data_IF_142495080632
#
_entry.id   IF_142495080632
#
_cell.length_a   1.000
_cell.length_b   1.000
_cell.length_c   1.000
_cell.angle_alpha   90.00
_cell.angle_beta   90.00
_cell.angle_gamma   90.00
#
_symmetry.space_group_name_H-M   'P 1'
#
loop_
_entity.id
_entity.type
_entity.pdbx_description
1 polymer ?
#
# COMPACT_ATOMS: atom_id res chain seq x y z
N UNK A 1 41.68 11.95 -31.54
CA UNK A 1 40.69 13.08 -31.88
C UNK A 1 39.28 12.58 -32.55
N UNK A 2 39.39 11.79 -33.56
CA UNK A 2 38.51 11.48 -33.79
C UNK A 2 37.44 9.97 -32.99
N UNK A 3 38.49 9.35 -32.62
CA UNK A 3 37.65 8.26 -31.32
C UNK A 3 37.16 9.06 -30.09
N UNK A 4 37.77 9.58 -29.59
CA UNK A 4 37.24 10.34 -28.35
C UNK A 4 35.84 11.55 -28.68
N UNK A 5 35.87 11.86 -29.64
CA UNK A 5 34.89 12.48 -29.68
C UNK A 5 33.62 11.37 -30.67
N UNK A 6 33.41 10.36 -31.03
CA UNK A 6 32.83 9.31 -30.86
C UNK A 6 32.80 8.69 -29.65
N UNK A 7 32.87 9.05 -29.17
CA UNK A 7 32.75 8.33 -27.13
C UNK A 7 31.76 9.46 -26.82
N UNK A 8 32.20 10.18 -27.07
CA UNK A 8 31.73 11.62 -26.39
C UNK A 8 30.25 11.77 -26.77
N UNK A 9 30.26 11.41 -28.64
CA UNK A 9 28.89 11.93 -29.03
C UNK A 9 27.90 10.33 -28.77
N UNK A 10 28.60 9.25 -28.36
CA UNK A 10 28.11 8.01 -27.63
C UNK A 10 27.17 8.34 -25.87
N UNK A 11 28.55 8.61 -25.30
CA UNK A 11 27.65 9.35 -24.32
C UNK A 11 26.62 10.06 -24.05
N UNK A 12 26.72 10.91 -24.53
CA UNK A 12 25.43 11.90 -25.10
C UNK A 12 24.35 11.53 -25.06
N UNK A 13 24.61 10.51 -26.25
CA UNK A 13 23.09 9.90 -27.01
C UNK A 13 22.74 8.82 -25.79
N UNK A 14 23.32 8.52 -25.22
CA UNK A 14 23.08 7.54 -24.15
C UNK A 14 22.22 8.23 -22.80
N UNK A 15 23.00 9.56 -22.79
CA UNK A 15 22.56 10.23 -21.13
C UNK A 15 21.21 10.81 -21.68
N UNK A 16 20.83 11.18 -23.18
CA UNK A 16 19.54 12.18 -23.67
C UNK A 16 18.39 11.04 -23.78
N UNK A 17 18.66 9.80 -23.79
CA UNK A 17 17.79 8.75 -24.02
C UNK A 17 17.13 8.05 -22.49
N UNK A 18 18.01 8.66 -21.44
CA UNK A 18 17.26 7.95 -19.96
C UNK A 18 16.40 9.50 -19.43
N UNK A 19 15.15 9.06 -19.38
CA UNK A 19 14.23 9.81 -18.55
C UNK A 19 14.79 10.63 -17.60
N UNK A 20 15.23 10.33 -16.57
CA UNK A 20 16.53 11.22 -15.62
C UNK A 20 16.98 12.16 -15.64
N UNK A 21 16.18 13.48 -15.46
CA UNK A 21 17.17 14.55 -15.16
C UNK A 21 18.39 14.56 -14.99
N UNK A 22 19.21 15.06 -15.60
CA UNK A 22 20.81 14.80 -15.09
C UNK A 22 21.33 16.69 -16.00
N UNK A 23 22.13 17.04 -14.86
CA UNK A 23 22.86 18.19 -15.11
C UNK A 23 24.23 17.79 -14.16
N UNK A 24 25.45 18.62 -14.59
CA UNK A 24 26.26 18.92 -14.39
C UNK A 24 26.28 20.28 -13.80
N UNK A 25 27.10 20.85 -13.06
CA UNK A 25 27.38 21.86 -12.28
C UNK A 25 28.92 22.27 -11.52
N UNK A 26 29.40 23.24 -11.93
CA UNK A 26 30.55 23.67 -11.42
C UNK A 26 30.40 23.62 -9.51
N UNK A 27 31.53 23.89 -8.43
CA UNK A 27 30.69 24.07 -7.46
C UNK A 27 30.20 25.34 -6.53
N UNK A 28 30.26 26.15 -7.73
CA UNK A 28 29.59 27.70 -7.71
C UNK A 28 27.97 27.22 -8.13
N UNK A 29 27.61 26.28 -8.50
CA UNK A 29 26.00 26.06 -8.87
C UNK A 29 26.20 26.52 -10.31
N UNK A 30 26.39 27.25 -11.17
CA UNK A 30 26.65 27.23 -12.70
C UNK A 30 26.45 25.85 -13.47
N UNK A 31 25.47 26.42 -14.18
CA UNK A 31 24.98 24.47 -15.02
C UNK A 31 26.25 24.88 -16.09
N UNK A 32 26.93 23.30 -16.50
CA UNK A 32 28.06 22.72 -17.56
C UNK A 32 27.48 22.30 -18.03
N UNK A 33 26.55 21.11 -18.05
CA UNK A 33 26.00 20.04 -19.19
C UNK A 33 24.47 20.20 -18.39
N UNK A 34 23.91 19.50 -19.30
CA UNK A 34 22.23 19.19 -18.67
C UNK A 34 21.66 18.41 -20.32
N UNK A 35 21.14 17.20 -19.55
CA UNK A 35 20.63 15.95 -20.46
C UNK A 35 18.80 16.44 -21.18
N UNK A 36 18.66 15.95 -22.21
CA UNK A 36 17.28 16.55 -22.88
C UNK A 36 16.22 16.23 -22.06
N UNK A 37 16.37 15.18 -20.70
CA UNK A 37 15.28 15.08 -19.68
C UNK A 37 15.62 16.35 -18.49
N UNK A 38 16.73 17.01 -18.64
CA UNK A 38 16.87 17.95 -17.75
C UNK A 38 16.43 19.12 -18.39
N UNK A 39 16.53 19.24 -19.57
CA UNK A 39 15.70 20.41 -20.42
C UNK A 39 14.10 20.36 -20.59
N UNK A 40 13.49 19.23 -20.80
CA UNK A 40 12.40 19.56 -20.55
C UNK A 40 11.44 19.62 -19.62
N UNK A 41 12.23 18.87 -17.86
CA UNK A 41 11.57 19.49 -16.94
C UNK A 41 12.41 20.35 -16.17
N UNK A 42 13.19 21.20 -16.31
CA UNK A 42 13.88 22.52 -16.17
C UNK A 42 13.67 23.87 -16.85
N UNK A 43 13.52 23.21 -18.28
CA UNK A 43 13.50 24.44 -19.13
C UNK A 43 15.57 24.37 -19.63
N UNK A 44 15.55 25.32 -20.69
CA UNK A 44 17.02 25.47 -21.07
C UNK A 44 18.10 26.50 -20.16
N UNK A 45 17.20 27.23 -19.45
CA UNK A 45 18.38 27.65 -18.54
C UNK A 45 17.77 28.22 -16.84
N UNK A 46 18.00 26.67 -16.30
CA UNK A 46 17.02 26.77 -15.13
C UNK A 46 18.12 27.38 -14.01
N UNK A 47 17.22 28.15 -13.51
CA UNK A 47 18.04 28.60 -12.49
C UNK A 47 17.71 27.32 -10.89
N UNK A 48 18.94 26.55 -10.19
CA UNK A 48 18.62 25.66 -9.34
C UNK A 48 18.45 26.46 -7.98
N UNK A 49 17.56 26.07 -7.18
CA UNK A 49 16.83 26.34 -5.92
C UNK A 49 18.33 25.89 -4.67
N UNK A 50 18.94 26.98 -4.15
CA UNK A 50 20.05 26.89 -2.99
C UNK A 50 20.11 25.14 -2.01
N UNK A 51 19.00 24.80 -1.92
CA UNK A 51 18.72 23.54 -1.23
C UNK A 51 19.47 22.68 -2.18
N UNK A 52 19.27 22.64 -3.62
CA UNK A 52 20.21 21.68 -4.22
C UNK A 52 21.39 21.74 -4.45
N UNK A 53 22.01 22.74 -4.07
CA UNK A 53 23.57 22.90 -3.72
C UNK A 53 24.10 22.53 -2.72
N UNK A 54 23.43 22.34 -1.92
CA UNK A 54 23.73 22.22 -0.46
C UNK A 54 23.35 20.90 0.19
N UNK A 55 22.77 19.87 -0.78
CA UNK A 55 22.98 18.54 -0.77
C UNK A 55 24.14 17.58 -0.55
N UNK A 56 24.02 16.58 0.83
CA UNK A 56 25.24 15.90 0.71
C UNK A 56 25.60 15.12 -0.49
N UNK A 57 26.81 14.49 -0.87
CA UNK A 57 27.12 13.80 -2.13
C UNK A 57 26.42 12.62 -1.33
N UNK A 58 26.08 11.64 -2.02
CA UNK A 58 25.74 9.96 -2.38
C UNK A 58 24.15 10.05 -1.28
N UNK A 59 23.68 11.08 -0.88
CA UNK A 59 22.08 10.67 -0.46
C UNK A 59 21.15 11.34 -1.48
N UNK A 60 19.95 10.36 -1.63
CA UNK A 60 18.62 11.12 -1.99
C UNK A 60 18.14 11.37 -1.21
N UNK A 61 17.42 13.20 -1.59
CA UNK A 61 16.44 13.38 -1.11
C UNK A 61 15.57 13.76 -1.38
N UNK A 62 14.25 14.05 -1.67
CA UNK A 62 12.92 14.32 -1.93
C UNK A 62 12.73 16.01 -1.92
N UNK A 63 12.62 16.91 -2.87
CA UNK A 63 12.59 18.28 -3.06
C UNK A 63 11.09 18.79 -3.11
N UNK A 64 10.49 19.83 -3.48
CA UNK A 64 9.54 20.26 -3.80
C UNK A 64 10.22 21.31 -4.91
N UNK A 65 10.04 21.52 -6.43
CA UNK A 65 9.99 22.48 -6.88
C UNK A 65 9.25 23.23 -7.59
N UNK A 66 8.52 24.55 -7.32
CA UNK A 66 7.51 25.21 -7.39
C UNK A 66 7.51 25.85 -9.14
N UNK A 67 6.89 25.46 -9.89
CA UNK A 67 7.40 25.84 -11.53
C UNK A 67 6.29 25.97 -12.15
N UNK A 68 5.70 27.06 -12.49
CA UNK A 68 4.34 27.82 -13.29
C UNK A 68 3.18 27.17 -12.71
N UNK A 69 3.09 27.74 -11.45
CA UNK A 69 1.92 27.27 -10.01
C UNK A 69 1.86 25.86 -10.17
N UNK A 70 2.26 24.82 -10.51
CA UNK A 70 2.78 23.24 -10.34
C UNK A 70 3.49 23.18 -9.17
N UNK A 71 3.73 22.21 -8.39
CA UNK A 71 4.45 22.25 -7.09
C UNK A 71 4.87 20.18 -7.83
N UNK A 72 6.00 20.35 -8.12
CA UNK A 72 6.92 18.93 -8.52
C UNK A 72 7.67 18.31 -7.32
N UNK A 73 6.93 17.15 -7.54
CA UNK A 73 8.01 16.53 -6.33
C UNK A 73 9.39 15.67 -6.80
N UNK A 74 10.25 15.83 -6.34
CA UNK A 74 11.43 15.23 -7.45
C UNK A 74 12.29 14.52 -6.04
N UNK A 75 12.78 13.18 -6.56
CA UNK A 75 13.75 12.69 -5.96
C UNK A 75 15.37 13.12 -6.54
N UNK A 76 16.16 13.74 -5.93
CA UNK A 76 17.39 14.10 -6.29
C UNK A 76 18.54 13.42 -5.64
N UNK A 77 19.26 12.87 -6.48
CA UNK A 77 20.39 12.42 -5.77
C UNK A 77 21.97 13.21 -6.23
N UNK A 78 22.62 13.93 -5.89
CA UNK A 78 23.84 14.24 -6.12
C UNK A 78 25.07 13.74 -5.65
N UNK A 79 26.02 13.62 -6.67
CA UNK A 79 27.60 12.96 -6.30
C UNK A 79 28.59 13.89 -7.05
N UNK A 80 29.30 14.28 -6.07
CA UNK A 80 31.11 14.74 -6.30
C UNK A 80 31.98 13.99 -7.61
N UNK A 81 31.86 14.54 -8.64
CA UNK A 81 33.74 13.82 -9.02
C UNK A 81 34.71 14.86 -9.41
N UNK A 82 35.46 14.32 -9.93
CA UNK A 82 36.87 15.30 -10.57
C UNK A 82 36.90 15.08 -11.99
N UNK A 83 36.61 16.11 -12.86
CA UNK A 83 37.23 16.41 -14.34
C UNK A 83 38.23 17.29 -14.59
N UNK A 84 39.15 16.91 -15.08
CA UNK A 84 40.01 18.08 -15.57
C UNK A 84 40.73 18.43 -13.95
N UNK A 85 41.00 17.97 -13.04
CA UNK A 85 41.00 18.59 -12.04
C UNK A 85 40.63 19.66 -11.26
N UNK A 86 39.42 19.67 -11.80
CA UNK A 86 38.14 20.12 -10.62
C UNK A 86 36.81 19.27 -10.26
N UNK A 87 36.84 19.96 -9.41
CA UNK A 87 35.69 19.09 -8.43
C UNK A 87 34.35 19.84 -9.31
N UNK A 88 33.72 18.54 -9.85
CA UNK A 88 32.00 18.91 -10.31
C UNK A 88 30.90 18.18 -9.53
N UNK A 89 29.60 18.69 -9.84
CA UNK A 89 28.55 18.18 -9.02
C UNK A 89 27.66 17.46 -10.32
N UNK A 90 27.14 16.46 -10.26
CA UNK A 90 26.72 15.65 -11.02
C UNK A 90 25.22 15.49 -9.93
N UNK A 91 24.14 16.05 -10.50
CA UNK A 91 22.57 16.22 -10.00
C UNK A 91 21.68 15.96 -11.07
N UNK A 92 20.74 14.51 -10.53
CA UNK A 92 20.03 13.73 -10.90
C UNK A 92 18.57 14.07 -10.52
N UNK A 93 17.63 14.38 -10.70
CA UNK A 93 15.79 14.85 -10.66
C UNK A 93 15.36 13.55 -11.40
N UNK A 94 14.36 12.89 -10.31
CA UNK A 94 13.58 11.66 -10.89
C UNK A 94 12.06 12.55 -10.43
N UNK A 95 11.16 13.08 -11.32
CA UNK A 95 9.83 13.47 -11.17
C UNK A 95 8.93 12.04 -10.33
N UNK A 96 8.73 12.26 -8.82
CA UNK A 96 8.32 11.14 -8.22
C UNK A 96 6.71 11.27 -8.62
N UNK A 97 6.42 12.95 -8.94
CA UNK A 97 4.76 12.95 -8.77
C UNK A 97 3.82 11.97 -9.84
N UNK A 98 4.14 12.12 -10.98
CA UNK A 98 4.38 11.50 -12.31
C UNK A 98 4.14 10.17 -12.11
N UNK A 99 5.04 9.16 -11.18
CA UNK A 99 5.07 7.42 -10.53
C UNK A 99 3.94 7.80 -10.17
N UNK A 100 3.55 8.44 -8.57
CA UNK A 100 2.75 8.13 -7.67
C UNK A 100 1.06 8.39 -8.41
N UNK A 101 0.91 9.42 -8.82
CA UNK A 101 -0.32 10.33 -9.75
C UNK A 101 -0.66 8.75 -10.69
N UNK A 102 0.29 7.80 -11.06
CA UNK A 102 0.22 6.39 -12.31
C UNK A 102 -0.06 5.45 -11.51
N UNK A 103 0.62 5.59 -10.48
CA UNK A 103 -0.07 3.96 -9.37
C UNK A 103 -1.36 4.20 -9.20
N UNK A 104 -1.54 5.67 -8.70
CA UNK A 104 -2.88 5.78 -7.91
C UNK A 104 -4.03 5.45 -9.16
N UNK A 105 -3.56 6.31 -10.43
CA UNK A 105 -4.44 5.95 -11.52
C UNK A 105 -4.88 4.51 -11.44
N UNK A 106 -3.48 3.05 -11.78
CA UNK A 106 -4.10 1.91 -12.05
C UNK A 106 -4.76 1.30 -10.51
N UNK A 107 -4.16 1.95 -9.82
CA UNK A 107 -4.89 1.37 -8.59
C UNK A 107 -6.57 1.63 -8.67
N UNK A 108 -7.13 3.06 -9.00
CA UNK A 108 -8.00 3.79 -9.10
C UNK A 108 -9.09 2.57 -10.11
N UNK A 109 -8.19 2.10 -11.23
CA UNK A 109 -8.75 1.40 -12.70
C UNK A 109 -8.91 0.08 -12.77
N UNK A 110 -8.15 -0.41 -11.05
CA UNK A 110 -8.22 -1.62 -10.77
C UNK A 110 -9.69 -1.50 -10.13
N UNK A 111 -9.43 -0.95 -9.06
CA UNK A 111 -10.74 -0.65 -7.81
C UNK A 111 -12.29 -0.64 -8.72
N UNK A 112 -12.15 0.06 -9.75
CA UNK A 112 -13.33 0.47 -10.47
C UNK A 112 -13.84 -0.45 -11.72
N UNK A 113 -12.37 -1.20 -11.84
CA UNK A 113 -13.44 -2.60 -12.76
C UNK A 113 -13.40 -3.95 -11.69
N UNK A 114 -13.06 -3.87 -10.44
CA UNK A 114 -13.76 -4.81 -9.12
C UNK A 114 -14.96 -4.38 -9.11
N UNK A 115 -15.55 -3.04 -8.96
CA UNK A 115 -16.70 -2.56 -8.48
C UNK A 115 -17.52 -2.75 -9.71
N UNK A 116 -17.44 -2.71 -10.53
CA UNK A 116 -18.30 -2.48 -11.79
C UNK A 116 -18.66 -4.44 -11.93
N UNK A 117 -17.19 -5.29 -11.77
CA UNK A 117 -17.51 -6.70 -11.85
C UNK A 117 -18.73 -7.03 -10.35
N UNK A 118 -18.48 -6.73 -9.62
CA UNK A 118 -19.40 -7.17 -8.17
C UNK A 118 -20.33 -6.60 -8.43
N UNK A 119 -20.62 -5.47 -8.98
CA UNK A 119 -22.07 -4.86 -9.10
C UNK A 119 -22.76 -5.51 -10.04
N UNK A 120 -22.01 -5.79 -11.09
CA UNK A 120 -22.73 -6.47 -12.36
C UNK A 120 -23.11 -8.02 -12.22
N UNK A 121 -21.93 -8.71 -11.27
CA UNK A 121 -22.57 -9.78 -11.12
C UNK A 121 -24.07 -10.02 -10.00
N UNK A 122 -24.06 -9.49 -8.58
CA UNK A 122 -24.62 -9.29 -8.17
C UNK A 122 -26.45 -8.45 -8.68
N UNK A 123 -26.31 -7.85 -9.68
CA UNK A 123 -27.72 -7.13 -9.96
C UNK A 123 -28.19 -7.62 -11.04
N UNK A 124 -27.20 -8.22 -11.76
CA UNK A 124 -27.66 -9.00 -13.11
C UNK A 124 -28.77 -9.83 -12.78
N UNK A 125 -28.45 -10.96 -11.70
CA UNK A 125 -29.36 -12.48 -10.96
C UNK A 125 -30.70 -11.24 -10.29
N UNK A 126 -30.33 -10.62 -9.80
CA UNK A 126 -31.55 -9.69 -9.39
C UNK A 126 -32.28 -9.23 -10.11
N UNK A 127 -32.08 -9.08 -11.11
CA UNK A 127 -32.71 -8.29 -12.22
C UNK A 127 -33.52 -9.14 -13.38
N UNK A 128 -32.97 -10.19 -13.54
CA UNK A 128 -33.33 -11.39 -14.15
C UNK A 128 -34.39 -12.00 -13.48
N UNK A 129 -34.37 -12.86 -11.97
CA UNK A 129 -35.25 -13.75 -11.11
C UNK A 129 -36.42 -12.31 -11.29
N UNK A 130 -36.26 -11.00 -10.65
CA UNK A 130 -37.38 -10.25 -10.59
C UNK A 130 -38.29 -10.39 -11.59
N UNK A 131 -37.83 -9.95 -12.82
CA UNK A 131 -38.41 -9.43 -14.32
C UNK A 131 -39.23 -11.28 -14.65
N UNK A 132 -38.57 -12.88 -14.13
CA UNK A 132 -39.18 -13.70 -14.29
C UNK A 132 -40.34 -14.19 -13.41
N UNK A 133 -40.70 -13.75 -11.87
CA UNK A 133 -41.35 -13.17 -11.09
C UNK A 133 -42.34 -12.35 -11.70
N UNK A 134 -42.06 -11.22 -11.79
CA UNK A 134 -43.36 -10.20 -12.94
C UNK A 134 -43.76 -10.79 -13.84
N UNK A 135 -43.16 -11.35 -15.17
CA UNK A 135 -43.82 -11.93 -15.77
C UNK A 135 -44.01 -13.48 -15.72
N UNK A 136 -44.31 -13.88 -14.79
CA UNK A 136 -45.85 -14.75 -14.33
C UNK A 136 -46.30 -14.36 -13.35
N UNK A 137 -46.88 -13.49 -13.37
CA UNK A 137 -47.85 -12.99 -12.09
C UNK A 137 -48.20 -13.58 -11.56
N UNK A 138 -49.08 -13.34 -10.26
CA UNK A 138 -49.48 -13.91 -9.35
C UNK A 138 -50.81 -15.08 -9.57
N UNK A 139 -50.58 -16.51 -9.64
CA UNK A 139 -51.23 -17.76 -10.18
C UNK A 139 -52.54 -17.82 -9.04
N UNK A 140 -53.73 -17.73 -9.10
CA UNK A 140 -54.62 -17.76 -8.50
C UNK A 140 -54.98 -18.90 -7.47
N UNK A 141 -53.93 -19.75 -7.89
CA UNK A 141 -53.65 -21.06 -6.77
C UNK A 141 -52.31 -21.41 -6.74
N UNK A 142 -51.44 -21.26 -6.01
CA UNK A 142 -50.00 -21.64 -5.92
C UNK A 142 -49.73 -22.96 -5.49
N UNK A 143 -49.30 -24.04 -7.10
CA UNK A 143 -49.09 -25.48 -6.68
C UNK A 143 -47.62 -25.49 -5.90
N UNK A 144 -47.69 -26.40 -4.84
CA UNK A 144 -46.17 -26.50 -3.98
C UNK A 144 -44.95 -26.39 -4.52
N UNK A 145 -44.76 -26.87 -6.15
CA UNK A 145 -43.76 -26.50 -6.94
C UNK A 145 -43.27 -25.14 -7.42
N UNK A 146 -44.41 -24.36 -7.74
CA UNK A 146 -44.77 -22.74 -8.20
C UNK A 146 -43.86 -22.37 -6.93
N UNK A 147 -44.71 -22.41 -5.88
CA UNK A 147 -44.53 -22.10 -4.16
C UNK A 147 -42.88 -22.05 -4.25
N UNK A 148 -42.41 -22.81 -4.11
CA UNK A 148 -40.75 -23.65 -4.39
C UNK A 148 -40.08 -22.20 -4.86
N UNK A 149 -39.88 -22.58 -6.09
CA UNK A 149 -39.49 -21.80 -7.06
C UNK A 149 -39.23 -20.58 -6.71
N UNK A 150 -40.36 -20.07 -6.44
CA UNK A 150 -40.61 -18.60 -6.28
C UNK A 150 -39.91 -18.20 -5.14
N UNK A 151 -39.87 -19.07 -3.51
CA UNK A 151 -39.04 -18.91 -2.37
C UNK A 151 -37.82 -18.91 -2.53
N UNK A 152 -36.95 -20.29 -3.52
CA UNK A 152 -36.06 -19.96 -4.24
C UNK A 152 -35.16 -18.72 -4.76
N UNK A 153 -36.13 -18.36 -5.23
CA UNK A 153 -35.76 -17.17 -6.25
C UNK A 153 -35.58 -15.71 -5.60
N UNK A 154 -36.46 -16.09 -4.48
CA UNK A 154 -36.64 -14.54 -3.34
C UNK A 154 -35.22 -14.83 -2.23
N UNK A 155 -34.93 -15.72 -2.14
CA UNK A 155 -33.84 -16.03 -0.92
C UNK A 155 -32.53 -16.15 -1.89
N UNK A 156 -32.33 -15.85 -3.35
CA UNK A 156 -31.50 -15.83 -4.51
C UNK A 156 -31.15 -14.20 -4.42
N UNK A 157 -32.27 -13.35 -4.60
CA UNK A 157 -32.40 -12.23 -4.33
C UNK A 157 -31.97 -11.61 -3.06
N UNK A 158 -32.48 -11.95 -2.09
CA UNK A 158 -32.36 -11.51 -0.75
C UNK A 158 -30.52 -11.93 -0.31
N UNK A 159 -29.65 -13.11 -1.26
CA UNK A 159 -28.45 -13.55 -0.79
C UNK A 159 -27.51 -12.63 -1.90
N UNK A 160 -27.99 -11.90 -2.75
CA UNK A 160 -26.97 -11.13 -3.66
C UNK A 160 -27.53 -9.88 -3.31
N UNK A 161 -28.53 -9.15 -2.72
CA UNK A 161 -28.80 -8.25 -1.86
C UNK A 161 -28.03 -7.76 -0.96
N UNK A 162 -27.93 -8.88 -0.11
CA UNK A 162 -27.19 -9.10 1.17
C UNK A 162 -25.76 -8.71 0.84
N UNK A 163 -25.12 -9.66 -0.03
CA UNK A 163 -23.94 -9.48 -0.61
C UNK A 163 -23.48 -8.10 -1.19
N UNK A 164 -24.22 -7.63 -2.05
CA UNK A 164 -24.08 -6.42 -2.54
C UNK A 164 -23.64 -5.23 -1.42
N UNK A 165 -24.52 -4.90 -0.29
CA UNK A 165 -24.79 -4.39 0.59
C UNK A 165 -23.19 -4.76 1.66
N UNK A 166 -22.68 -5.60 1.71
CA UNK A 166 -21.65 -5.97 2.40
C UNK A 166 -20.42 -5.53 1.61
N UNK A 167 -20.58 -5.69 0.28
CA UNK A 167 -19.38 -5.03 -0.72
C UNK A 167 -19.36 -3.54 -0.84
N UNK A 168 -20.01 -2.84 -0.25
CA UNK A 168 -20.27 -1.29 -0.40
C UNK A 168 -19.85 -1.18 0.76
N UNK A 169 -20.25 -1.29 1.69
CA UNK A 169 -19.73 -0.94 3.25
C UNK A 169 -18.60 -1.28 3.34
N UNK A 170 -17.70 -2.48 2.74
CA UNK A 170 -16.37 -2.92 2.86
C UNK A 170 -15.61 -1.63 1.69
N UNK A 171 -15.86 -1.61 0.58
CA UNK A 171 -15.60 -0.36 -0.23
C UNK A 171 -15.34 1.44 0.58
N UNK A 172 -16.57 1.50 1.35
CA UNK A 172 -16.23 2.55 2.15
C UNK A 172 -15.62 2.76 3.40
N UNK A 173 -15.52 1.44 3.99
CA UNK A 173 -14.46 1.08 4.56
C UNK A 173 -12.77 1.43 4.40
N UNK A 174 -12.50 1.20 2.92
CA UNK A 174 -10.92 1.32 2.29
C UNK A 174 -11.16 2.61 1.62
N UNK A 175 -11.95 3.37 1.45
CA UNK A 175 -12.34 4.77 0.78
C UNK A 175 -12.38 5.86 1.45
N UNK A 176 -12.80 5.62 3.23
CA UNK A 176 -13.19 6.81 3.89
C UNK A 176 -12.33 6.40 5.45
N UNK A 177 -10.94 6.07 5.02
CA UNK A 177 -10.69 6.02 6.84
C UNK A 177 -10.32 7.50 7.07
N UNK A 178 -10.83 8.05 8.08
CA UNK A 178 -10.56 9.75 8.77
C UNK A 178 -8.78 9.62 9.01
N UNK A 179 -8.83 10.71 8.65
CA UNK A 179 -7.37 11.76 9.06
C UNK A 179 -6.69 10.93 10.63
N UNK A 180 -6.06 10.37 10.68
CA UNK A 180 -5.86 9.96 12.45
C UNK A 180 -5.25 11.23 12.96
N UNK A 181 -6.26 11.11 14.27
CA UNK A 181 -6.26 11.71 15.84
C UNK A 181 -4.52 11.14 16.38
N UNK A 182 -3.19 11.35 16.03
CA UNK A 182 -2.93 10.96 16.84
C UNK A 182 -1.84 11.57 18.83
N UNK A 183 -1.98 10.57 18.95
CA UNK A 183 -1.58 10.86 20.82
C UNK A 183 -0.65 10.10 20.75
N UNK A 184 -0.63 10.27 22.05
CA UNK A 184 0.88 9.35 23.17
C UNK A 184 0.42 7.68 23.66
N UNK A 185 0.40 6.75 23.07
CA UNK A 185 -0.37 6.00 23.68
C UNK A 185 0.51 4.77 23.84
N UNK A 186 0.49 4.61 25.06
CA UNK A 186 1.33 2.65 25.53
C UNK A 186 0.99 1.71 24.67
N UNK A 187 2.36 1.22 24.66
CA UNK A 187 2.04 -0.13 23.61
C UNK A 187 2.05 -1.14 24.71
N UNK A 188 2.03 -1.34 25.73
CA UNK A 188 2.04 -1.76 27.39
C UNK A 188 0.66 -2.06 27.57
N UNK A 189 -0.58 -1.06 27.50
CA UNK A 189 -2.07 -0.97 27.42
C UNK A 189 -2.64 -1.38 26.23
N UNK A 190 -2.16 -0.84 24.89
CA UNK A 190 -2.55 -2.09 23.56
C UNK A 190 -2.48 -3.23 23.83
N UNK A 191 -0.93 -3.56 24.09
CA UNK A 191 -1.52 -5.24 23.48
C UNK A 191 -2.27 -5.91 24.95
N UNK A 192 -2.35 -5.27 26.27
CA UNK A 192 -2.69 -5.52 27.64
C UNK A 192 -4.62 -5.59 26.52
N UNK A 193 -5.32 -4.41 25.95
CA UNK A 193 -6.58 -4.39 25.35
C UNK A 193 -7.18 -5.52 24.56
N UNK A 194 -5.51 -5.84 23.66
CA UNK A 194 -5.78 -6.83 22.61
C UNK A 194 -6.09 -8.45 23.09
N UNK A 195 -5.22 -8.29 24.00
CA UNK A 195 -5.27 -9.81 24.50
C UNK A 195 -6.48 -10.17 25.46
N UNK A 196 -7.11 -8.86 26.09
CA UNK A 196 -8.52 -8.79 26.38
C UNK A 196 -9.29 -9.63 25.12
N UNK A 197 -9.77 -9.18 23.99
CA UNK A 197 -10.10 -9.49 22.25
C UNK A 197 -9.48 -11.08 22.26
N UNK A 198 -8.67 -11.44 22.39
CA UNK A 198 -8.47 -12.33 22.02
C UNK A 198 -7.32 -12.94 22.89
N UNK A 199 -8.62 -13.72 23.59
CA UNK A 199 -7.82 -14.50 24.91
C UNK A 199 -7.82 -15.94 24.80
N UNK A 200 -7.69 -16.29 23.76
CA UNK A 200 -6.72 -17.66 23.09
C UNK A 200 -5.93 -18.01 23.54
N UNK A 201 -5.61 -18.81 24.80
CA UNK A 201 -4.07 -19.30 25.19
C UNK A 201 -3.15 -19.26 24.50
N UNK A 202 -3.09 -20.20 23.08
CA UNK A 202 -2.06 -19.78 21.83
C UNK A 202 -1.30 -18.42 20.70
N UNK A 203 -1.94 -17.33 21.85
CA UNK A 203 -1.77 -16.46 21.14
C UNK A 203 -1.21 -15.60 22.23
N UNK A 204 -0.03 -15.53 22.38
CA UNK A 204 1.17 -14.98 23.00
C UNK A 204 1.31 -13.70 22.35
N UNK A 205 1.32 -12.25 23.95
CA UNK A 205 2.34 -11.04 23.52
C UNK A 205 3.17 -10.82 24.85
N UNK A 206 4.23 -10.88 23.76
CA UNK A 206 5.72 -10.78 24.32
C UNK A 206 6.12 -9.06 24.51
N UNK A 207 5.76 -8.39 25.55
CA UNK A 207 5.21 -7.04 26.34
C UNK A 207 6.64 -6.95 26.51
N UNK A 208 7.88 -5.81 26.22
CA UNK A 208 9.03 -5.52 26.82
C UNK A 208 8.94 -4.46 27.99
N UNK A 209 9.51 -4.89 29.26
CA UNK A 209 9.43 -4.79 30.23
C UNK A 209 9.71 -3.22 30.83
N UNK A 210 10.07 -2.00 29.75
CA UNK A 210 10.05 -0.56 29.52
C UNK A 210 8.95 -0.30 28.77
N UNK A 211 8.23 1.00 29.60
CA UNK A 211 6.68 1.36 29.16
C UNK A 211 7.28 2.42 28.09
N UNK A 212 6.89 1.61 26.48
CA UNK A 212 7.16 2.06 24.93
C UNK A 212 6.06 2.88 25.11
N UNK A 213 6.04 3.75 24.03
CA UNK A 213 5.01 5.00 23.64
C UNK A 213 5.07 4.95 22.28
N UNK A 214 4.16 5.24 21.48
CA UNK A 214 4.22 5.53 19.51
C UNK A 214 3.20 6.82 20.11
N UNK A 215 3.15 7.77 18.84
CA UNK A 215 2.35 8.95 18.66
C UNK A 215 1.96 8.14 17.51
N UNK A 216 0.47 7.96 17.70
CA UNK A 216 -0.27 7.18 16.96
C UNK A 216 -2.44 7.53 17.67
N UNK A 217 -3.16 6.72 15.91
CA UNK A 217 -4.53 6.71 16.26
C UNK A 217 -4.45 5.65 17.15
N UNK A 218 -4.92 5.53 18.21
CA UNK A 218 -4.74 4.21 19.12
C UNK A 218 -6.03 3.20 18.11
N UNK A 219 -7.05 3.86 18.11
CA UNK A 219 -8.47 2.97 17.38
C UNK A 219 -8.24 2.61 16.02
N UNK A 220 -7.26 3.35 15.06
CA UNK A 220 -7.02 2.85 13.80
C UNK A 220 -5.56 1.88 13.83
N UNK A 221 -4.72 2.07 14.84
CA UNK A 221 -3.63 0.73 15.29
C UNK A 221 -4.42 -0.21 15.77
N UNK A 222 -5.30 -0.16 16.58
CA UNK A 222 -5.96 -1.14 17.08
C UNK A 222 -6.71 -2.01 16.14
N UNK A 223 -8.00 -1.51 15.16
CA UNK A 223 -8.09 -1.97 13.85
C UNK A 223 -6.51 -2.81 13.30
N UNK A 224 -5.60 -2.49 13.08
CA UNK A 224 -4.60 -3.05 12.46
C UNK A 224 -4.10 -4.11 12.76
N UNK A 225 -4.08 -4.48 14.35
CA UNK A 225 -3.87 -5.88 14.84
C UNK A 225 -5.29 -6.47 14.84
N UNK A 226 -6.58 -6.40 14.99
CA UNK A 226 -7.47 -7.10 15.07
C UNK A 226 -7.65 -7.66 13.15
N UNK A 227 -7.35 -6.86 12.07
CA UNK A 227 -7.45 -7.95 11.25
C UNK A 227 -6.08 -8.85 11.04
N UNK A 228 -4.75 -8.42 11.49
CA UNK A 228 -3.59 -9.12 11.80
C UNK A 228 -3.91 -10.68 12.24
N UNK A 229 -4.27 -9.94 13.57
CA UNK A 229 -4.62 -11.80 14.31
C UNK A 229 -5.93 -12.23 13.83
N UNK A 230 -6.77 -11.82 13.55
CA UNK A 230 -8.05 -12.19 12.70
C UNK A 230 -7.08 -12.98 11.53
N UNK A 231 -6.61 -12.62 10.70
CA UNK A 231 -5.94 -13.46 9.74
C UNK A 231 -5.00 -14.77 10.20
N UNK A 232 -3.60 -14.27 11.38
CA UNK A 232 -3.47 -14.83 11.83
C UNK A 232 -3.86 -16.39 12.36
N UNK A 233 -5.21 -16.35 13.02
CA UNK A 233 -5.67 -17.27 13.94
C UNK A 233 -6.43 -18.08 12.58
N UNK A 234 -7.01 -17.38 11.31
CA UNK A 234 -7.95 -18.15 10.02
C UNK A 234 -6.53 -19.16 9.77
N UNK A 235 -5.20 -18.20 8.72
CA UNK A 235 -4.25 -19.29 9.23
C UNK A 235 -3.67 -20.49 9.31
N UNK A 236 -3.76 -20.44 10.99
CA UNK A 236 -3.93 -21.76 11.61
C UNK A 236 -4.66 -22.65 11.29
N UNK A 237 -6.15 -22.18 10.79
CA UNK A 237 -7.27 -23.43 10.53
C UNK A 237 -7.75 -24.59 11.93
N UNK A 238 -7.59 -25.64 12.16
CA UNK A 238 -7.51 -26.59 12.53
C UNK A 238 -6.32 -27.16 13.48
N UNK A 239 -5.50 -26.60 12.97
CA UNK A 239 -4.11 -27.09 13.73
C UNK A 239 -4.00 -27.17 15.09
N UNK A 240 -3.74 -28.65 15.58
CA UNK A 240 -3.66 -28.68 17.27
C UNK A 240 -2.40 -27.88 18.44
N UNK A 241 -1.74 -27.40 17.32
CA UNK A 241 -0.35 -26.91 18.01
C UNK A 241 -0.04 -25.22 17.22
N UNK A 242 -1.12 -24.99 17.34
CA UNK A 242 -1.39 -22.85 16.81
C UNK A 242 -0.06 -22.60 18.12
N UNK A 243 0.04 -21.17 17.50
CA UNK A 243 1.13 -20.33 18.37
C UNK A 243 1.24 -19.01 16.80
N UNK A 244 0.51 -18.53 17.80
CA UNK A 244 0.13 -16.74 17.16
C UNK A 244 1.20 -15.56 18.20
N UNK A 245 1.93 -15.22 17.49
CA UNK A 245 2.72 -14.11 18.99
C UNK A 245 2.86 -12.71 18.32
N UNK A 246 2.52 -11.72 19.48
CA UNK A 246 2.57 -10.44 19.22
C UNK A 246 4.04 -10.31 19.99
N UNK A 247 4.84 -9.24 19.44
CA UNK A 247 6.37 -9.02 19.58
C UNK A 247 6.54 -7.51 19.04
N UNK A 248 7.17 -6.82 20.07
CA UNK A 248 7.53 -5.42 19.78
C UNK A 248 9.11 -5.56 19.98
N UNK A 249 9.72 -5.29 19.13
CA UNK A 249 11.00 -4.48 19.17
C UNK A 249 11.42 -3.20 18.50
N UNK A 250 12.93 -2.83 19.23
CA UNK A 250 13.15 -1.64 18.97
C UNK A 250 14.77 -2.45 18.29
N UNK A 251 14.56 -1.56 16.52
CA UNK A 251 15.60 -1.71 15.89
C UNK A 251 17.06 -1.49 16.21
N UNK A 252 18.08 -1.49 15.81
CA UNK A 252 19.33 -0.93 15.90
C UNK A 252 19.48 0.69 15.42
N UNK A 253 18.58 1.52 14.71
CA UNK A 253 18.18 2.66 14.21
C UNK A 253 17.43 3.52 15.02
N UNK A 254 16.81 2.67 16.41
CA UNK A 254 15.71 3.35 17.06
C UNK A 254 14.29 3.29 16.68
N UNK A 255 13.65 2.08 15.29
CA UNK A 255 12.55 2.27 14.84
C UNK A 255 12.12 1.06 15.61
N UNK A 256 10.82 1.60 15.80
CA UNK A 256 9.79 0.56 16.82
C UNK A 256 8.99 -0.17 15.61
N UNK A 257 8.91 -1.59 16.26
CA UNK A 257 8.94 -2.87 15.11
C UNK A 257 7.87 -3.29 15.92
N UNK A 258 6.66 -3.61 15.44
CA UNK A 258 5.50 -4.60 16.60
C UNK A 258 5.25 -5.69 15.13
N UNK A 259 5.06 -6.48 15.43
CA UNK A 259 5.18 -7.90 15.07
C UNK A 259 3.92 -8.86 15.28
N UNK A 260 3.54 -9.32 13.79
CA UNK A 260 2.17 -10.45 14.65
C UNK A 260 2.60 -11.65 13.59
N UNK A 261 3.05 -12.59 14.23
CA UNK A 261 3.61 -13.72 13.70
C UNK A 261 2.86 -15.45 13.83
N UNK A 262 2.48 -15.70 12.89
CA UNK A 262 1.88 -17.48 13.19
C UNK A 262 2.24 -18.12 12.21
N UNK A 263 2.45 -19.34 13.21
CA UNK A 263 2.78 -21.16 12.37
C UNK A 263 1.76 -22.11 11.24
N UNK A 264 0.85 -21.00 10.74
CA UNK A 264 0.14 -21.31 9.90
C UNK A 264 0.08 -21.97 8.46
N UNK A 265 -0.66 -21.93 7.80
CA UNK A 265 -0.35 -22.36 6.29
C UNK A 265 0.35 -21.81 5.75
N UNK A 266 0.85 -20.45 5.90
CA UNK A 266 2.13 -19.07 5.54
C UNK A 266 1.36 -18.68 3.90
N UNK A 267 1.88 -17.85 2.78
CA UNK A 267 1.56 -17.33 1.72
C UNK A 267 2.10 -17.85 0.71
N UNK A 268 1.89 -18.35 -0.31
CA UNK A 268 2.98 -18.38 -1.14
C UNK A 268 3.34 -17.45 -2.04
N UNK A 269 4.56 -17.40 -2.45
CA UNK A 269 5.26 -16.70 -2.82
C UNK A 269 4.54 -15.79 -4.49
N UNK A 270 3.93 -16.54 -5.05
CA UNK A 270 3.12 -15.63 -6.11
C UNK A 270 1.78 -15.19 -5.74
N UNK A 271 1.23 -14.68 -4.89
CA UNK A 271 0.75 -13.98 -4.28
C UNK A 271 0.98 -13.30 -3.20
N UNK A 272 2.21 -12.57 -2.56
CA UNK A 272 3.14 -11.75 -1.59
C UNK A 272 2.58 -10.52 -2.17
N UNK A 273 3.09 -10.72 -3.59
CA UNK A 273 2.95 -9.10 -3.70
C UNK A 273 1.55 -8.47 -4.32
N UNK A 274 0.53 -9.66 -3.96
CA UNK A 274 -0.84 -9.06 -4.22
C UNK A 274 -1.33 -9.11 -3.06
N UNK A 275 -1.35 -9.77 -2.01
CA UNK A 275 -1.57 -9.75 -0.62
C UNK A 275 -2.16 -8.22 -0.01
N UNK A 276 -1.69 -7.30 -1.05
CA UNK A 276 -2.26 -6.08 -0.11
C UNK A 276 -3.01 -5.12 -0.88
N UNK A 277 -2.99 -5.35 -2.40
CA UNK A 277 -4.11 -5.19 -3.07
C UNK A 277 -5.75 -5.22 -2.90
N UNK A 278 -6.36 -4.01 -2.99
CA UNK A 278 -7.48 -4.68 -2.59
C UNK A 278 -8.21 -5.34 -3.18
N UNK A 279 -9.47 -5.87 -2.60
CA UNK A 279 -10.27 -7.09 -2.93
C UNK A 279 -9.26 -8.34 -3.42
N UNK A 280 -8.32 -8.23 -3.01
CA UNK A 280 -7.64 -9.73 -3.13
C UNK A 280 -7.50 -10.47 -1.92
N UNK A 281 -8.06 -11.68 -2.19
CA UNK A 281 -8.38 -12.77 -1.34
C UNK A 281 -8.32 -14.08 -2.27
N UNK A 282 -7.47 -15.28 -1.31
CA UNK A 282 -7.44 -16.83 -1.01
C UNK A 282 -8.50 -17.40 -0.63
N UNK A 283 -8.86 -16.97 0.34
CA UNK A 283 -10.16 -17.06 0.90
C UNK A 283 -12.24 -16.77 0.13
N UNK A 284 -12.51 -18.33 0.43
CA UNK A 284 -13.85 -18.23 -0.09
C UNK A 284 -15.19 -17.07 0.84
N UNK A 285 -14.04 -16.99 2.19
CA UNK A 285 -15.39 -15.81 2.56
C UNK A 285 -14.30 -14.46 3.04
N UNK A 286 -13.59 -14.53 2.59
CA UNK A 286 -12.64 -13.24 3.04
C UNK A 286 -12.84 -11.94 1.76
N UNK A 287 -13.35 -11.03 2.49
CA UNK A 287 -13.55 -9.34 1.79
C UNK A 287 -12.16 -8.94 0.99
N UNK A 288 -10.89 -9.36 1.09
CA UNK A 288 -9.46 -9.19 0.65
C UNK A 288 -9.14 -7.52 0.87
N UNK A 289 -10.08 -6.76 2.25
CA UNK A 289 -9.51 -5.47 2.68
C UNK A 289 -8.75 -5.49 3.18
N UNK A 290 -9.10 -6.50 4.18
CA UNK A 290 -8.28 -6.60 5.72
C UNK A 290 -6.88 -5.82 5.31
N UNK A 291 -5.76 -6.38 4.87
CA UNK A 291 -4.29 -6.16 4.39
C UNK A 291 -4.33 -4.82 3.99
N UNK A 292 -5.02 -4.35 3.16
CA UNK A 292 -4.65 -3.15 2.44
C UNK A 292 -5.57 -2.22 3.24
N UNK A 293 -6.54 -1.85 4.21
CA UNK A 293 -6.60 -1.40 4.91
C UNK A 293 -5.76 -1.37 6.07
N UNK A 294 -4.72 -2.23 6.09
CA UNK A 294 -3.58 -2.33 7.40
C UNK A 294 -2.48 -1.11 6.61
N UNK A 295 -2.34 -1.53 5.60
CA UNK A 295 -1.33 -1.19 4.87
C UNK A 295 -1.91 0.61 4.08
N UNK A 296 -2.49 1.16 4.70
CA UNK A 296 -3.06 2.51 4.27
C UNK A 296 -3.55 3.29 5.51
N UNK A 297 -3.58 2.37 6.66
CA UNK A 297 -3.65 3.18 7.94
C UNK A 297 -2.15 3.19 8.63
N UNK A 298 -1.44 2.14 7.97
CA UNK A 298 0.24 2.95 8.35
C UNK A 298 0.62 3.57 8.04
N UNK A 299 -0.04 3.66 5.80
CA UNK A 299 0.85 4.82 5.54
C UNK A 299 0.34 5.85 6.32
N UNK A 300 -0.73 6.40 6.58
CA UNK A 300 -1.58 7.40 7.27
C UNK A 300 -0.55 8.09 8.27
N UNK A 301 0.04 6.72 9.50
CA UNK A 301 0.68 6.62 10.38
C UNK A 301 2.29 7.38 10.23
N UNK A 302 2.72 7.22 8.53
CA UNK A 302 4.05 7.56 7.92
C UNK A 302 5.16 6.21 8.53
N UNK A 303 4.08 5.37 8.98
CA UNK A 303 4.68 3.55 8.89
C UNK A 303 4.96 2.74 7.50
N UNK A 304 5.22 1.43 7.98
CA UNK A 304 5.13 0.32 6.94
C UNK A 304 4.33 -0.63 7.80
N UNK A 305 4.30 -1.56 6.58
CA UNK A 305 4.13 -2.74 6.61
C UNK A 305 4.51 -3.69 5.72
N UNK A 306 5.05 -4.70 6.74
CA UNK A 306 5.74 -5.83 5.28
C UNK A 306 5.63 -7.11 6.02
N UNK A 307 5.84 -8.10 5.21
CA UNK A 307 5.39 -9.40 5.61
C UNK A 307 6.65 -10.38 4.99
N UNK A 308 7.14 -11.39 5.90
CA UNK A 308 7.65 -12.61 5.34
C UNK A 308 6.73 -13.97 5.52
N UNK A 309 6.72 -14.67 4.75
CA UNK A 309 5.97 -15.48 4.59
C UNK A 309 6.89 -17.32 4.00
N UNK A 310 6.41 -18.02 4.45
CA UNK A 310 6.96 -19.05 3.67
C UNK A 310 5.81 -20.67 3.88
N UNK A 311 4.87 -21.05 2.68
CA UNK A 311 4.16 -21.67 2.72
C UNK A 311 4.29 -22.98 3.58
N UNK A 312 3.57 -23.60 4.41
CA UNK A 312 3.65 -24.49 5.19
C UNK A 312 4.16 -24.14 6.44
N UNK A 313 4.80 -22.96 6.75
CA UNK A 313 5.42 -22.61 7.84
C UNK A 313 5.19 -21.61 8.89
N UNK A 314 4.28 -20.81 8.24
CA UNK A 314 3.23 -19.29 8.93
C UNK A 314 3.30 -18.08 7.86
N UNK A 315 3.20 -17.13 8.57
CA UNK A 315 3.52 -15.50 7.97
C UNK A 315 4.14 -14.96 9.56
N UNK A 316 4.77 -13.74 9.30
CA UNK A 316 4.78 -12.72 9.75
C UNK A 316 4.95 -11.37 9.90
N UNK A 317 4.27 -10.58 10.01
CA UNK A 317 3.80 -9.39 9.61
C UNK A 317 4.11 -8.62 10.39
N UNK A 318 5.56 -7.35 9.97
CA UNK A 318 6.09 -6.45 10.48
C UNK A 318 5.59 -5.16 10.03
N UNK A 319 5.33 -4.33 11.53
CA UNK A 319 5.13 -3.06 11.51
C UNK A 319 6.32 -2.21 11.87
N UNK A 320 6.17 -1.19 10.91
CA UNK A 320 7.36 -0.25 11.30
C UNK A 320 6.71 1.11 11.67
N UNK A 321 7.03 1.56 12.41
CA UNK A 321 6.65 3.27 13.09
C UNK A 321 7.82 3.86 13.00
N UNK A 322 7.96 5.41 12.69
CA UNK A 322 8.96 5.93 12.48
C UNK A 322 9.69 6.46 14.01
N UNK A 323 10.66 7.18 14.36
CA UNK A 323 11.14 7.80 15.62
C UNK A 323 10.42 8.56 16.19
#
# INVERSE_FOLDING_TARGET
LLEEEIKHQYYESLLNKVDTAVLVTDMSGRIEWLNRAATAQLGQDPQLPAELLSLPSGETQVIRIHRNGTTLEMAVATTLFVARGMERRLISLKNIHSVLERNEMEAWQKLIRVLTHEIMNSITPIISLSETLSERGIPKLLGEKEYSIMLQAMQTIHRRSKGLLEFVENYRRLTRIPTPVCTKVSITELCMDLKKLFPEEYIHFEIPSSDLTLYIDRAQIEQVFINLLKNAREACGRQSDKDIRVEVIISPAGNKLLTVSDNGEGILPDVLDKIFVPFFTTKTSGSGIGLSLCKQIMTLHEGSINVKSESGKGSKFILTFPK
#
